data_IF_580505350352
#
_entry.id   IF_580505350352
#
_cell.length_a   1.000
_cell.length_b   1.000
_cell.length_c   1.000
_cell.angle_alpha   90.00
_cell.angle_beta   90.00
_cell.angle_gamma   90.00
#
_symmetry.space_group_name_H-M   'P 1'
#
loop_
_entity.id
_entity.type
_entity.pdbx_description
1 polymer ?
#
# COMPACT_ATOMS: atom_id res chain seq x y z
N UNK A 1 38.92 -30.76 22.31
CA UNK A 1 39.84 -29.64 21.78
C UNK A 1 39.41 -29.67 20.35
N UNK A 2 39.35 -28.61 20.07
CA UNK A 2 39.17 -27.17 20.26
C UNK A 2 37.76 -26.45 20.26
N UNK A 3 37.33 -25.39 21.27
CA UNK A 3 36.59 -24.64 20.77
C UNK A 3 37.09 -23.17 20.97
N UNK A 4 36.48 -21.94 19.59
CA UNK A 4 37.47 -20.82 20.00
C UNK A 4 36.24 -19.75 19.32
N UNK A 5 35.53 -18.89 20.44
CA UNK A 5 35.86 -17.83 20.52
C UNK A 5 35.23 -17.01 19.34
N UNK A 6 34.11 -15.85 19.34
CA UNK A 6 33.16 -15.30 19.87
C UNK A 6 34.12 -14.01 19.53
N UNK A 7 33.62 -13.21 18.29
CA UNK A 7 34.00 -11.42 18.35
C UNK A 7 32.93 -10.81 17.99
N UNK A 8 32.62 -10.04 19.37
CA UNK A 8 31.63 -9.23 19.20
C UNK A 8 32.22 -7.53 19.54
N UNK A 9 31.52 -7.64 18.34
CA UNK A 9 31.97 -5.92 17.86
C UNK A 9 31.08 -4.62 17.69
N UNK A 10 30.71 -3.80 18.66
CA UNK A 10 29.34 -2.99 18.78
C UNK A 10 30.69 -1.31 18.37
N UNK A 11 29.46 -0.74 17.54
CA UNK A 11 30.39 0.44 17.37
C UNK A 11 28.91 1.32 17.28
N UNK A 12 28.60 2.10 18.41
CA UNK A 12 27.42 2.69 18.59
C UNK A 12 27.69 3.99 17.72
N UNK A 13 26.57 4.59 16.73
CA UNK A 13 26.90 5.92 16.53
C UNK A 13 25.38 6.31 16.74
N UNK A 14 25.42 7.50 17.78
CA UNK A 14 24.32 8.37 18.11
C UNK A 14 24.10 9.71 17.49
N UNK A 15 22.78 10.11 16.99
CA UNK A 15 22.64 10.68 16.07
C UNK A 15 21.20 11.90 16.50
N UNK A 16 21.90 13.04 17.13
CA UNK A 16 20.97 13.82 17.69
C UNK A 16 19.67 14.59 17.28
N UNK A 17 18.70 14.70 17.94
CA UNK A 17 17.43 15.39 17.74
C UNK A 17 17.46 17.16 18.01
N UNK A 18 17.14 17.58 16.84
CA UNK A 18 16.64 18.92 16.39
C UNK A 18 15.40 19.05 16.55
N UNK A 19 14.75 19.57 17.33
CA UNK A 19 13.77 20.39 18.18
C UNK A 19 13.61 21.70 17.55
N UNK A 20 12.46 21.69 16.71
CA UNK A 20 12.54 22.92 15.83
C UNK A 20 11.42 24.11 17.14
N UNK A 21 11.69 25.09 17.99
CA UNK A 21 10.98 25.59 19.08
C UNK A 21 9.86 26.80 18.12
N UNK A 22 9.19 26.93 19.21
CA UNK A 22 8.26 27.74 18.75
C UNK A 22 7.92 29.14 18.22
N UNK A 23 7.47 29.55 17.43
CA UNK A 23 6.34 30.89 17.62
C UNK A 23 5.04 31.15 17.29
N UNK A 24 4.36 31.45 18.95
CA UNK A 24 3.26 31.62 18.59
C UNK A 24 3.06 33.32 18.65
N UNK A 25 2.40 34.13 17.59
CA UNK A 25 2.19 35.75 17.40
C UNK A 25 0.93 35.72 17.94
N UNK A 26 0.29 36.31 19.24
CA UNK A 26 -0.74 36.66 19.86
C UNK A 26 -0.28 37.98 20.38
N UNK A 27 -1.23 38.56 19.19
CA UNK A 27 -1.30 39.87 19.78
C UNK A 27 -2.86 40.96 19.27
N UNK A 28 -3.45 41.09 20.09
CA UNK A 28 -4.21 42.42 20.20
C UNK A 28 -5.06 43.11 19.25
N UNK A 29 -6.71 42.83 19.06
CA UNK A 29 -8.10 43.62 19.55
C UNK A 29 -8.09 44.10 18.73
N UNK A 30 -8.85 44.24 18.01
CA UNK A 30 -9.99 46.18 17.68
C UNK A 30 -11.31 45.33 17.94
N UNK A 31 -12.23 45.39 18.23
CA UNK A 31 -13.71 45.36 18.84
C UNK A 31 -14.00 45.61 17.21
N UNK A 32 -15.15 45.71 16.29
CA UNK A 32 -15.72 46.27 15.40
C UNK A 32 -16.71 45.68 15.25
N UNK A 33 -17.98 45.80 16.20
CA UNK A 33 -19.81 44.85 15.92
C UNK A 33 -19.98 45.16 14.25
N UNK A 34 -20.16 44.31 13.65
CA UNK A 34 -20.72 44.09 12.60
C UNK A 34 -21.89 42.96 11.91
N UNK A 35 -23.23 42.87 12.54
CA UNK A 35 -23.76 41.88 12.34
C UNK A 35 -24.39 41.67 11.35
N UNK A 36 -23.11 40.42 10.93
CA UNK A 36 -23.75 40.09 9.34
C UNK A 36 -24.06 38.91 9.60
N UNK A 37 -25.20 38.67 9.47
CA UNK A 37 -25.72 37.08 9.17
C UNK A 37 -25.43 36.39 7.78
N UNK A 38 -23.45 36.01 7.53
CA UNK A 38 -23.84 35.38 6.22
C UNK A 38 -23.82 34.05 6.89
N UNK A 39 -25.52 33.80 6.47
CA UNK A 39 -25.92 32.10 5.89
C UNK A 39 -24.32 31.64 5.36
N UNK A 40 -23.69 30.50 6.20
CA UNK A 40 -22.48 29.59 5.86
C UNK A 40 -23.43 29.17 4.89
N UNK A 41 -23.55 28.75 3.72
CA UNK A 41 -24.10 27.90 3.25
C UNK A 41 -22.96 27.15 3.18
N UNK A 42 -23.15 25.84 4.20
CA UNK A 42 -22.55 24.57 4.20
C UNK A 42 -22.08 24.08 2.97
N UNK A 43 -20.69 24.49 2.39
CA UNK A 43 -20.49 23.99 0.96
C UNK A 43 -20.24 22.51 1.69
N UNK A 44 -21.22 21.32 1.06
CA UNK A 44 -21.39 19.82 1.30
C UNK A 44 -20.00 19.29 0.62
N UNK A 45 -19.37 19.14 1.00
CA UNK A 45 -17.83 18.87 0.49
C UNK A 45 -18.27 17.69 0.18
N UNK A 46 -18.56 17.31 -1.09
CA UNK A 46 -18.78 15.57 -1.60
C UNK A 46 -17.43 15.40 -1.73
N UNK A 47 -17.14 14.44 -0.38
CA UNK A 47 -15.84 13.77 -0.25
C UNK A 47 -15.45 13.07 -1.61
N UNK A 48 -15.04 12.91 -2.32
CA UNK A 48 -14.58 12.10 -3.42
C UNK A 48 -14.06 10.89 -3.42
N UNK A 49 -14.84 9.85 -3.67
CA UNK A 49 -14.54 8.30 -3.12
C UNK A 49 -13.72 7.56 -4.34
N UNK A 50 -13.00 6.89 -4.26
CA UNK A 50 -12.30 5.94 -5.36
C UNK A 50 -13.55 4.58 -5.56
N UNK A 51 -13.55 3.92 -6.67
CA UNK A 51 -13.68 2.68 -6.97
C UNK A 51 -14.18 1.98 -5.70
N UNK A 52 -13.06 1.59 -4.77
CA UNK A 52 -13.30 0.60 -3.43
C UNK A 52 -13.63 1.13 -2.49
N UNK A 53 -14.66 3.03 -2.50
CA UNK A 53 -15.32 3.84 -1.75
C UNK A 53 -14.26 3.91 -0.98
N UNK A 54 -12.39 4.82 -1.25
CA UNK A 54 -11.59 5.13 -0.43
C UNK A 54 -11.97 6.46 -0.30
N UNK A 55 -11.46 7.73 0.70
CA UNK A 55 -11.44 8.56 0.50
C UNK A 55 -9.80 8.85 0.05
N UNK A 56 -9.35 10.12 -0.41
CA UNK A 56 -7.73 10.31 -0.67
C UNK A 56 -6.90 9.58 0.40
N UNK A 57 -7.07 10.35 1.74
CA UNK A 57 -6.63 9.90 2.93
C UNK A 57 -6.38 8.90 3.04
N UNK A 58 -7.89 7.37 2.93
CA UNK A 58 -8.03 6.09 3.17
C UNK A 58 -7.33 5.56 1.82
N UNK A 59 -7.37 5.90 1.12
CA UNK A 59 -6.15 5.61 -0.46
C UNK A 59 -4.71 5.33 0.21
N UNK A 60 -4.24 6.57 0.60
CA UNK A 60 -3.04 6.69 1.45
C UNK A 60 -2.35 5.69 2.44
N UNK A 61 -4.18 5.75 3.22
CA UNK A 61 -3.08 4.59 4.32
C UNK A 61 -3.37 3.26 3.84
N UNK A 62 -4.47 2.56 3.04
CA UNK A 62 -4.18 1.23 1.64
C UNK A 62 -2.94 1.16 1.24
N UNK A 63 -2.57 2.60 0.42
CA UNK A 63 -1.43 2.54 -0.05
C UNK A 63 -0.22 1.90 0.61
N UNK A 64 -0.50 2.33 1.96
CA UNK A 64 1.10 2.41 3.15
C UNK A 64 0.96 0.64 3.32
N UNK A 65 -0.24 0.12 3.91
CA UNK A 65 -0.51 -0.97 4.46
C UNK A 65 -0.51 -2.10 3.38
N UNK A 66 -0.37 -1.91 2.11
CA UNK A 66 -0.48 -3.00 1.06
C UNK A 66 1.48 -2.92 0.75
N UNK A 67 2.10 -2.18 1.15
CA UNK A 67 3.72 -1.92 1.31
C UNK A 67 4.00 -2.83 2.33
N UNK A 68 3.30 -2.72 3.91
CA UNK A 68 3.33 -3.47 4.96
C UNK A 68 3.63 -4.88 4.98
N UNK A 69 2.57 -4.97 4.09
CA UNK A 69 2.25 -6.67 4.54
C UNK A 69 2.65 -7.09 3.30
N UNK A 70 3.41 -6.48 2.22
CA UNK A 70 4.48 -7.08 1.26
C UNK A 70 5.59 -7.39 1.87
N UNK A 71 6.16 -6.03 2.86
CA UNK A 71 7.60 -6.59 3.43
C UNK A 71 7.46 -7.65 4.36
N UNK A 72 6.29 -7.83 4.84
CA UNK A 72 6.11 -8.60 5.87
C UNK A 72 5.79 -10.27 5.35
N UNK A 73 5.33 -10.39 3.91
CA UNK A 73 5.25 -11.27 3.45
C UNK A 73 6.56 -12.21 2.62
N UNK A 74 7.40 -11.17 2.49
CA UNK A 74 8.83 -10.85 2.01
C UNK A 74 9.76 -11.47 3.20
N UNK A 75 9.52 -10.81 4.40
CA UNK A 75 10.17 -11.47 5.70
C UNK A 75 10.03 -12.97 5.97
N UNK A 76 8.63 -13.21 5.84
CA UNK A 76 7.97 -14.57 6.26
C UNK A 76 8.90 -15.78 5.23
N UNK A 77 8.91 -15.38 3.71
CA UNK A 77 9.38 -15.99 2.70
C UNK A 77 11.17 -15.98 2.90
N UNK A 78 11.74 -14.69 3.15
CA UNK A 78 12.88 -14.48 3.53
C UNK A 78 13.63 -16.10 4.97
N UNK A 79 12.45 -16.04 5.67
CA UNK A 79 13.02 -16.78 6.58
C UNK A 79 12.38 -18.40 6.64
N UNK A 80 12.31 -18.60 5.53
CA UNK A 80 12.11 -20.12 4.74
C UNK A 80 10.98 -20.64 5.28
N UNK A 81 9.63 -19.56 5.10
CA UNK A 81 7.98 -20.19 5.08
C UNK A 81 7.95 -20.33 3.20
N UNK A 82 8.09 -20.97 2.65
CA UNK A 82 7.61 -21.34 1.17
C UNK A 82 6.05 -20.82 1.03
N UNK A 83 4.91 -20.87 2.04
CA UNK A 83 3.67 -20.34 1.62
C UNK A 83 4.09 -18.99 1.01
N UNK A 84 4.87 -18.31 1.58
CA UNK A 84 4.93 -16.93 1.07
C UNK A 84 5.68 -16.97 -0.09
N UNK A 85 6.71 -17.62 -0.45
CA UNK A 85 7.41 -17.59 -1.45
C UNK A 85 7.28 -16.79 -2.97
N UNK A 86 6.15 -16.82 -3.02
CA UNK A 86 5.51 -15.91 -4.07
C UNK A 86 5.45 -14.42 -4.08
N UNK A 87 5.80 -13.23 -2.81
CA UNK A 87 5.77 -12.50 -2.40
C UNK A 87 7.46 -11.68 -2.92
N UNK A 88 8.68 -12.86 -3.17
CA UNK A 88 9.93 -12.56 -3.57
C UNK A 88 9.81 -11.85 -4.78
N UNK A 89 8.97 -12.07 -5.85
CA UNK A 89 8.94 -12.15 -7.05
C UNK A 89 7.68 -10.55 -7.11
N UNK A 90 7.21 -10.04 -6.66
CA UNK A 90 6.50 -8.78 -6.35
C UNK A 90 7.50 -7.57 -5.96
N UNK A 91 8.16 -6.97 -6.28
CA UNK A 91 8.94 -5.55 -6.20
C UNK A 91 7.86 -4.32 -5.48
N UNK A 92 6.16 -4.26 -5.44
CA UNK A 92 5.62 -3.11 -4.81
C UNK A 92 4.26 -3.53 -5.45
N UNK A 93 3.54 -3.33 -4.37
CA UNK A 93 1.49 -2.44 -4.73
C UNK A 93 1.72 -1.26 -4.84
N UNK A 94 0.60 -1.12 -5.42
CA UNK A 94 -0.17 0.35 -5.35
C UNK A 94 -1.58 0.36 -5.94
N UNK A 95 -2.61 0.89 -5.35
CA UNK A 95 -3.54 1.18 -5.60
C UNK A 95 -3.72 2.44 -6.16
N UNK A 96 -4.20 1.86 -7.58
CA UNK A 96 -4.43 3.59 -8.29
C UNK A 96 -5.75 3.51 -8.89
N UNK A 97 -6.37 4.93 -8.53
CA UNK A 97 -8.27 5.33 -8.63
C UNK A 97 -8.60 4.94 -10.35
N UNK A 98 -7.68 4.90 -10.87
CA UNK A 98 -8.05 4.80 -12.56
C UNK A 98 -7.76 3.38 -12.72
N UNK A 99 -6.63 3.02 -12.44
CA UNK A 99 -6.19 1.61 -12.90
C UNK A 99 -6.28 0.18 -11.82
N UNK A 100 -6.72 0.76 -10.76
CA UNK A 100 -6.58 -0.47 -9.92
C UNK A 100 -5.53 -0.75 -9.58
N UNK A 101 -5.35 -2.31 -8.68
CA UNK A 101 -4.35 -2.37 -8.14
C UNK A 101 -3.45 -2.79 -9.10
N UNK A 102 -1.94 -1.62 -9.00
CA UNK A 102 -1.02 -2.29 -9.84
C UNK A 102 0.22 -3.29 -9.36
N UNK A 103 0.23 -3.80 -10.11
CA UNK A 103 1.22 -4.93 -9.53
C UNK A 103 2.23 -5.07 -9.97
N UNK A 104 3.48 -4.13 -9.09
CA UNK A 104 4.80 -3.84 -9.90
C UNK A 104 5.90 -5.67 -9.46
N UNK A 105 6.60 -6.37 -10.80
CA UNK A 105 7.09 -7.88 -10.81
C UNK A 105 7.92 -7.56 -10.78
N UNK A 106 9.61 -8.62 -10.41
CA UNK A 106 10.87 -8.37 -10.73
C UNK A 106 10.96 -9.30 -12.53
N UNK A 107 12.10 -9.04 -12.70
CA UNK A 107 12.60 -9.57 -13.99
C UNK A 107 12.08 -11.07 -13.97
N UNK A 108 12.48 -11.75 -12.82
CA UNK A 108 12.52 -13.40 -12.82
C UNK A 108 11.01 -13.97 -13.20
N UNK A 109 9.50 -12.92 -12.61
CA UNK A 109 8.83 -12.88 -12.97
C UNK A 109 8.38 -13.77 -14.39
N UNK A 110 8.89 -12.89 -15.21
CA UNK A 110 8.38 -12.96 -16.55
C UNK A 110 8.97 -14.51 -17.51
N UNK A 111 9.66 -15.39 -16.46
CA UNK A 111 10.37 -16.76 -16.97
C UNK A 111 9.77 -18.05 -16.17
N UNK A 112 8.30 -17.19 -15.60
CA UNK A 112 7.41 -18.81 -14.84
C UNK A 112 6.11 -18.68 -16.24
N UNK A 113 5.73 -19.70 -15.92
CA UNK A 113 4.55 -20.70 -16.18
C UNK A 113 3.33 -19.79 -16.27
N UNK A 114 2.13 -19.31 -17.57
CA UNK A 114 1.05 -18.87 -16.83
C UNK A 114 0.31 -18.92 -15.92
N UNK A 115 0.78 -20.60 -15.35
CA UNK A 115 -0.29 -20.96 -13.83
C UNK A 115 1.08 -20.45 -13.06
N UNK A 116 1.96 -20.42 -13.08
CA UNK A 116 2.78 -19.67 -11.39
C UNK A 116 2.95 -17.88 -11.69
N UNK A 117 2.87 -17.61 -12.51
CA UNK A 117 2.27 -16.40 -12.77
C UNK A 117 0.70 -16.24 -12.55
N UNK A 118 -0.24 -16.63 -12.43
CA UNK A 118 -1.70 -16.78 -11.73
C UNK A 118 -1.47 -16.79 -10.26
N UNK A 119 -0.65 -17.90 -10.14
CA UNK A 119 -0.69 -18.08 -8.34
C UNK A 119 0.22 -16.31 -7.60
N UNK A 120 1.33 -15.83 -8.31
CA UNK A 120 1.99 -15.07 -7.32
C UNK A 120 1.18 -13.45 -7.65
N UNK A 121 0.48 -13.23 -8.66
CA UNK A 121 -0.41 -12.30 -9.05
C UNK A 121 -1.59 -12.67 -8.27
N UNK A 122 -2.33 -13.49 -8.26
CA UNK A 122 -3.29 -14.07 -7.52
C UNK A 122 -3.19 -14.12 -6.16
N UNK A 123 -2.04 -13.75 -5.69
CA UNK A 123 -1.65 -13.77 -3.64
C UNK A 123 -1.56 -12.36 -3.61
N UNK A 124 -0.95 -11.63 -4.79
CA UNK A 124 -0.74 -10.31 -4.40
C UNK A 124 -2.02 -9.54 -4.38
N UNK A 125 -3.42 -9.92 -5.75
CA UNK A 125 -4.72 -9.38 -5.30
C UNK A 125 -5.15 -10.14 -3.87
N UNK A 126 -4.68 -11.20 -3.15
CA UNK A 126 -5.21 -11.26 -1.88
C UNK A 126 -4.82 -10.72 -1.16
N UNK A 127 -3.25 -10.26 -0.69
CA UNK A 127 -3.42 -9.06 0.02
C UNK A 127 -3.98 -8.72 -0.29
N UNK A 128 -3.94 -7.64 -1.13
CA UNK A 128 -4.70 -6.01 -1.27
C UNK A 128 -6.12 -6.26 -0.65
N UNK A 129 -6.78 -7.34 -0.31
CA UNK A 129 -7.99 -8.01 -0.09
C UNK A 129 -8.10 -7.91 1.13
N UNK A 130 -6.68 -9.00 1.80
CA UNK A 130 -7.02 -8.75 3.10
C UNK A 130 -6.54 -7.33 3.84
N UNK A 131 -5.64 -6.65 3.30
CA UNK A 131 -5.83 -4.90 3.70
C UNK A 131 -6.24 -4.47 3.76
N UNK A 132 -7.39 -4.28 2.87
CA UNK A 132 -8.86 -3.81 2.70
C UNK A 132 -10.12 -4.29 3.79
N UNK A 133 -9.42 -5.01 4.53
CA UNK A 133 -10.34 -5.86 5.47
C UNK A 133 -10.17 -5.22 6.69
N UNK A 134 -8.72 -5.60 7.00
CA UNK A 134 -8.24 -5.21 8.26
C UNK A 134 -8.53 -3.38 8.38
N UNK A 135 -8.91 -2.80 7.33
CA UNK A 135 -8.81 -1.24 7.46
C UNK A 135 -10.25 -1.09 7.79
N UNK A 136 -11.04 -2.39 7.70
CA UNK A 136 -12.59 -2.19 7.65
C UNK A 136 -13.39 -1.62 6.58
N UNK A 137 -12.91 -2.22 5.36
CA UNK A 137 -13.31 -1.32 4.16
C UNK A 137 -13.66 -2.43 3.36
N UNK A 138 -14.04 -3.76 3.72
CA UNK A 138 -14.90 -4.67 3.18
C UNK A 138 -15.83 -5.24 3.64
N UNK A 139 -16.92 -4.06 3.14
CA UNK A 139 -17.92 -3.82 3.99
C UNK A 139 -19.54 -5.08 3.19
N UNK A 140 -18.68 -5.57 2.32
CA UNK A 140 -19.67 -6.52 1.43
C UNK A 140 -18.97 -7.40 0.36
N UNK A 141 -17.55 -7.80 0.64
CA UNK A 141 -17.24 -8.95 -0.32
C UNK A 141 -17.35 -8.38 -1.84
N UNK A 142 -18.31 -7.67 -1.96
CA UNK A 142 -18.80 -7.34 -3.85
C UNK A 142 -17.54 -6.39 -4.26
N UNK A 143 -16.93 -5.74 -3.69
CA UNK A 143 -16.05 -4.63 -4.27
C UNK A 143 -14.66 -6.02 -4.90
N UNK A 144 -15.00 -6.21 -6.11
CA UNK A 144 -13.80 -6.97 -7.05
C UNK A 144 -12.40 -5.91 -6.62
N UNK A 145 -11.46 -6.27 -6.50
CA UNK A 145 -10.23 -5.54 -6.60
C UNK A 145 -9.41 -5.90 -8.22
N UNK A 146 -10.12 -5.35 -9.09
CA UNK A 146 -9.15 -5.37 -10.68
C UNK A 146 -7.79 -4.96 -10.44
N UNK A 147 -6.78 -5.92 -11.24
CA UNK A 147 -5.33 -5.43 -11.08
C UNK A 147 -4.83 -5.67 -12.38
N UNK A 148 -3.36 -4.84 -12.59
CA UNK A 148 -2.94 -4.84 -14.00
C UNK A 148 -1.11 -5.35 -13.10
N UNK A 149 -0.97 -5.78 -13.67
CA UNK A 149 0.79 -6.79 -13.83
C UNK A 149 1.32 -5.95 -14.86
N UNK A 150 2.66 -5.59 -14.10
CA UNK A 150 3.64 -4.77 -14.91
C UNK A 150 5.22 -4.87 -14.48
N UNK A 151 6.17 -5.38 -15.28
CA UNK A 151 7.64 -4.93 -15.16
C UNK A 151 7.96 -3.29 -15.69
N UNK A 152 8.68 -3.07 -14.89
CA UNK A 152 9.29 -1.35 -14.82
C UNK A 152 7.90 -0.69 -15.72
N UNK A 153 7.90 -0.63 -16.34
CA UNK A 153 6.53 0.06 -17.23
C UNK A 153 6.09 -0.88 -18.16
N UNK A 154 6.47 -1.81 -18.37
CA UNK A 154 5.76 -2.57 -19.64
C UNK A 154 4.88 -3.58 -19.08
N UNK A 155 3.32 -3.05 -19.24
CA UNK A 155 1.81 -4.19 -18.92
C UNK A 155 2.57 -5.24 -19.34
N UNK A 156 2.32 -6.35 -18.54
CA UNK A 156 2.58 -7.79 -18.70
C UNK A 156 1.16 -8.78 -18.94
N UNK A 157 0.25 -8.16 -18.14
CA UNK A 157 -1.08 -8.78 -17.82
C UNK A 157 -2.07 -7.92 -16.96
N UNK A 158 -3.14 -8.29 -17.18
CA UNK A 158 -4.39 -7.93 -16.49
C UNK A 158 -5.41 -8.78 -15.76
N UNK A 159 -5.77 -8.46 -14.48
CA UNK A 159 -7.25 -9.69 -14.03
C UNK A 159 -8.26 -9.61 -14.49
N UNK A 160 -8.85 -11.12 -15.47
CA UNK A 160 -10.15 -11.18 -15.50
C UNK A 160 -11.35 -10.58 -14.98
N UNK A 161 -12.25 -9.85 -15.49
CA UNK A 161 -13.30 -9.07 -15.08
C UNK A 161 -14.18 -10.31 -14.24
N UNK A 162 -14.40 -11.19 -14.87
CA UNK A 162 -14.89 -12.45 -14.04
C UNK A 162 -14.33 -13.04 -13.11
N UNK A 163 -13.42 -13.34 -12.79
CA UNK A 163 -12.58 -13.34 -11.99
C UNK A 163 -11.14 -12.77 -11.54
N UNK A 164 -10.79 -11.63 -10.48
CA UNK A 164 -9.93 -11.01 -10.28
C UNK A 164 -8.52 -11.90 -9.89
N UNK A 165 -8.80 -12.86 -9.48
CA UNK A 165 -7.45 -13.88 -9.05
C UNK A 165 -6.82 -14.51 -10.48
N UNK A 166 -7.41 -14.50 -11.34
CA UNK A 166 -7.18 -15.27 -12.80
C UNK A 166 -6.81 -13.60 -13.57
N UNK A 167 -5.41 -13.98 -14.39
CA UNK A 167 -4.77 -13.15 -15.49
C UNK A 167 -5.51 -13.61 -17.19
N UNK A 168 -4.86 -12.32 -17.88
CA UNK A 168 -4.30 -12.35 -19.42
C UNK A 168 -3.36 -11.78 -19.28
N UNK A 169 -2.79 -12.64 -19.78
CA UNK A 169 -0.97 -12.21 -20.41
C UNK A 169 -1.12 -12.02 -21.95
N UNK A 170 -0.17 -11.23 -21.43
CA UNK A 170 0.24 -10.60 -23.41
C UNK A 170 1.41 -11.61 -23.83
#
# INVERSE_FOLDING_TARGET
MKTKNLTLAGLTILLASSLVACSNGESSNSESKDTVKTEKKEKKTTVQKNQLGLTKSQNDKFNSSLIDGLNEDQGYASSGDDSYSWAQYIDTLVYDNNRGLIIKVTSDFTNFSEKDKNTIAGNAVGLAEAQLAIMGKNDSGTKTIHSNVYMENTKLGSSKFSNPREFKWK
#
